data_IF_876355804828
#
_entry.id   IF_876355804828
#
_cell.length_a   1.000
_cell.length_b   1.000
_cell.length_c   1.000
_cell.angle_alpha   90.00
_cell.angle_beta   90.00
_cell.angle_gamma   90.00
#
_symmetry.space_group_name_H-M   'P 1'
#
loop_
_entity.id
_entity.type
_entity.pdbx_description
1 polymer ?
#
# COMPACT_ATOMS: atom_id res chain seq x y z
N UNK A 1 16.39 0.19 24.70
CA UNK A 1 15.68 0.22 23.30
C UNK A 1 16.40 -1.57 22.96
N UNK A 2 14.92 -2.20 22.44
CA UNK A 2 15.04 -3.57 22.47
C UNK A 2 16.56 -3.69 21.27
N UNK A 3 17.66 -4.02 20.49
CA UNK A 3 18.76 -4.89 20.09
C UNK A 3 17.64 -5.25 19.03
N UNK A 4 16.59 -5.56 18.90
CA UNK A 4 15.71 -6.63 18.22
C UNK A 4 14.82 -5.82 17.00
N UNK A 5 14.80 -5.08 17.75
CA UNK A 5 13.50 -3.50 16.98
C UNK A 5 14.67 -2.50 15.73
N UNK A 6 13.49 -2.43 14.84
CA UNK A 6 14.29 -1.07 14.11
C UNK A 6 13.00 -0.37 13.80
N UNK A 7 13.45 1.05 13.13
CA UNK A 7 12.30 2.07 12.57
C UNK A 7 12.14 1.79 11.59
N UNK A 8 10.86 2.34 10.82
CA UNK A 8 10.40 2.02 9.78
C UNK A 8 12.05 2.89 8.38
N UNK A 9 12.39 3.89 9.36
CA UNK A 9 13.68 4.39 8.18
C UNK A 9 14.53 3.41 7.57
N UNK A 10 14.64 2.66 8.94
CA UNK A 10 15.94 1.66 8.14
C UNK A 10 15.41 0.21 7.44
N UNK A 11 14.20 0.00 7.11
CA UNK A 11 13.49 -0.53 6.50
C UNK A 11 14.02 -1.05 5.19
N UNK A 12 14.55 -0.33 3.99
CA UNK A 12 15.60 -0.28 3.01
C UNK A 12 17.07 -1.00 3.27
N UNK A 13 17.18 -1.50 4.69
CA UNK A 13 18.42 -1.77 5.26
C UNK A 13 18.47 -3.85 4.92
N UNK A 14 16.84 -4.21 4.85
CA UNK A 14 16.89 -5.23 5.07
C UNK A 14 16.59 -5.88 3.36
N UNK A 15 16.82 -7.51 3.38
CA UNK A 15 16.79 -8.08 2.07
C UNK A 15 15.28 -8.27 1.82
N UNK A 16 13.88 -8.24 2.54
CA UNK A 16 12.78 -9.00 2.78
C UNK A 16 11.93 -8.27 3.65
N UNK A 17 11.06 -7.84 3.33
CA UNK A 17 9.69 -7.16 4.21
C UNK A 17 8.93 -8.77 4.77
N UNK A 18 8.72 -9.40 5.84
CA UNK A 18 8.07 -10.25 6.17
C UNK A 18 6.54 -9.23 7.12
N UNK A 19 5.12 -9.79 6.56
CA UNK A 19 4.20 -9.59 6.73
C UNK A 19 3.46 -10.55 7.69
N UNK A 20 3.43 -11.15 8.84
CA UNK A 20 2.77 -12.42 9.74
C UNK A 20 1.02 -11.69 10.16
N UNK A 21 0.86 -10.73 9.69
CA UNK A 21 -0.58 -10.52 9.60
C UNK A 21 -1.47 -11.36 8.93
N UNK A 22 -2.42 -11.97 9.15
CA UNK A 22 -3.27 -12.71 8.20
C UNK A 22 -3.50 -12.06 7.14
N UNK A 23 -3.50 -13.45 5.69
CA UNK A 23 -4.04 -12.98 5.07
C UNK A 23 -5.06 -12.16 4.44
N UNK A 24 -6.26 -11.87 5.37
CA UNK A 24 -7.23 -10.91 5.20
C UNK A 24 -6.71 -9.78 5.49
N UNK A 25 -5.72 -9.75 6.70
CA UNK A 25 -5.00 -8.00 6.75
C UNK A 25 -4.18 -7.67 5.86
N UNK A 26 -3.58 -8.26 5.10
CA UNK A 26 -2.23 -8.01 4.25
C UNK A 26 -2.79 -7.75 2.67
N UNK A 27 -4.07 -8.35 2.50
CA UNK A 27 -5.08 -8.14 1.41
C UNK A 27 -5.70 -6.70 1.61
N UNK A 28 -6.23 -6.06 2.27
CA UNK A 28 -6.60 -4.60 2.80
C UNK A 28 -5.44 -3.66 2.52
N UNK A 29 -4.35 -3.92 3.32
CA UNK A 29 -2.99 -3.17 2.65
C UNK A 29 -2.17 -3.83 3.21
N UNK A 30 -1.08 -3.33 3.09
CA UNK A 30 0.67 -3.58 3.39
C UNK A 30 1.92 -3.32 3.08
N UNK A 31 2.68 -3.32 3.71
CA UNK A 31 4.21 -2.44 3.45
C UNK A 31 4.55 -3.27 2.05
N UNK A 32 4.69 -2.08 0.58
CA UNK A 32 4.81 -2.98 -0.26
C UNK A 32 6.38 -3.55 -0.83
N UNK A 33 6.30 -4.28 -1.34
CA UNK A 33 7.11 -5.30 -1.64
C UNK A 33 7.08 -6.74 -0.30
N UNK A 34 6.00 -6.50 0.95
CA UNK A 34 6.18 -7.43 1.79
C UNK A 34 5.70 -8.77 1.23
N UNK A 35 6.15 -9.82 1.76
CA UNK A 35 5.80 -10.90 1.61
C UNK A 35 5.14 -11.71 3.20
N UNK A 36 3.65 -12.09 2.52
CA UNK A 36 2.37 -12.41 3.88
C UNK A 36 3.25 -13.85 4.45
N UNK A 37 3.67 -14.20 5.76
CA UNK A 37 3.74 -15.19 6.13
C UNK A 37 2.98 -15.29 7.51
N UNK A 38 1.43 -15.45 7.30
CA UNK A 38 0.53 -15.47 8.71
C UNK A 38 1.20 -16.07 9.63
N UNK A 39 1.62 -15.60 10.65
CA UNK A 39 1.33 -16.45 12.28
C UNK A 39 0.19 -17.27 12.91
N UNK A 40 -0.90 -16.55 12.47
CA UNK A 40 -2.52 -16.94 12.18
C UNK A 40 -3.26 -16.93 10.97
N UNK A 41 -4.00 -17.52 11.09
CA UNK A 41 -4.80 -17.67 9.72
C UNK A 41 -6.30 -16.72 9.96
N UNK A 42 -7.19 -16.70 9.06
CA UNK A 42 -7.90 -15.82 9.68
C UNK A 42 -8.85 -16.31 10.43
N UNK A 43 -9.16 -17.51 10.33
CA UNK A 43 -9.87 -17.85 11.90
C UNK A 43 -9.28 -18.45 12.90
N UNK A 44 -7.75 -18.45 13.09
CA UNK A 44 -7.21 -18.67 14.10
C UNK A 44 -7.01 -17.50 15.00
N UNK A 45 -6.86 -16.62 13.99
CA UNK A 45 -7.25 -14.82 15.01
C UNK A 45 -8.21 -14.63 15.18
N UNK A 46 -9.47 -14.62 14.53
CA UNK A 46 -10.64 -14.62 15.57
C UNK A 46 -11.05 -15.66 16.74
N UNK A 47 -10.27 -16.78 16.63
CA UNK A 47 -10.55 -18.00 17.98
C UNK A 47 -9.69 -17.13 19.32
N UNK A 48 -8.60 -16.43 19.24
CA UNK A 48 -7.52 -16.03 19.91
C UNK A 48 -7.90 -14.61 19.89
N UNK A 49 -9.03 -14.01 19.27
CA UNK A 49 -8.88 -12.66 19.32
C UNK A 49 -10.32 -12.51 20.38
N UNK A 50 -11.26 -13.45 20.30
CA UNK A 50 -12.45 -13.86 20.72
C UNK A 50 -12.32 -14.43 22.23
N UNK A 51 -11.28 -15.80 22.39
CA UNK A 51 -10.89 -15.64 23.85
C UNK A 51 -10.15 -14.82 24.50
N UNK A 52 -9.45 -14.31 24.39
CA UNK A 52 -8.86 -12.82 24.68
C UNK A 52 -9.73 -11.90 25.64
N UNK A 53 -10.96 -11.57 24.65
CA UNK A 53 -11.98 -10.69 25.20
C UNK A 53 -12.73 -11.37 26.10
N UNK A 54 -13.31 -12.18 25.93
CA UNK A 54 -14.46 -12.85 26.19
C UNK A 54 -14.51 -14.08 27.58
N UNK A 55 -13.16 -14.39 27.66
CA UNK A 55 -12.64 -15.88 28.46
C UNK A 55 -11.91 -15.71 29.36
N UNK A 56 -9.87 -15.99 28.77
CA UNK A 56 -9.36 -15.52 29.58
C UNK A 56 -7.79 -15.18 28.63
N UNK A 57 -7.17 -13.80 29.15
CA UNK A 57 -5.81 -13.20 28.16
C UNK A 57 -4.68 -14.22 28.06
N UNK A 58 -4.91 -15.46 29.36
CA UNK A 58 -3.55 -15.89 29.37
C UNK A 58 -4.17 -17.22 28.42
N UNK A 59 -5.64 -17.97 28.58
CA UNK A 59 -5.52 -18.91 27.68
C UNK A 59 -5.32 -18.92 26.60
N UNK A 60 -6.12 -17.37 26.15
CA UNK A 60 -6.00 -17.28 24.42
C UNK A 60 -4.12 -16.97 24.33
N UNK A 61 -3.62 -16.83 25.05
CA UNK A 61 -2.24 -16.79 25.14
C UNK A 61 -1.59 -18.29 24.84
N UNK A 62 -2.16 -18.94 25.77
CA UNK A 62 -1.38 -19.86 25.29
C UNK A 62 -1.59 -20.80 24.12
N UNK A 63 -3.55 -20.93 23.79
CA UNK A 63 -3.77 -21.42 22.76
C UNK A 63 -2.90 -20.55 21.32
N UNK A 64 -2.58 -19.44 21.45
CA UNK A 64 -2.26 -18.69 20.40
C UNK A 64 -0.98 -18.93 20.20
N UNK A 65 0.01 -19.40 21.23
CA UNK A 65 1.07 -19.69 21.03
C UNK A 65 0.88 -21.07 20.37
N UNK A 66 0.65 -22.06 20.16
CA UNK A 66 0.81 -22.98 20.03
C UNK A 66 0.30 -23.52 18.42
N UNK A 67 -0.33 -21.75 18.17
CA UNK A 67 -1.24 -22.12 16.66
C UNK A 67 0.15 -21.31 15.78
N UNK A 68 0.52 -20.14 16.43
CA UNK A 68 1.51 -19.06 15.87
C UNK A 68 2.89 -20.57 15.57
N UNK A 69 3.36 -21.34 16.61
CA UNK A 69 4.47 -22.07 16.67
C UNK A 69 4.45 -22.93 15.17
N UNK A 70 2.98 -23.96 15.49
CA UNK A 70 2.70 -24.70 14.01
C UNK A 70 2.68 -24.13 12.89
N UNK A 71 2.16 -22.38 12.58
CA UNK A 71 2.40 -21.62 11.40
C UNK A 71 3.75 -21.30 11.14
N UNK A 72 4.66 -20.88 12.09
CA UNK A 72 6.10 -20.55 11.68
C UNK A 72 6.66 -21.91 11.19
N UNK A 73 6.56 -22.73 11.85
CA UNK A 73 7.41 -24.20 11.49
C UNK A 73 7.48 -24.52 9.95
N UNK A 74 5.91 -24.47 9.58
CA UNK A 74 5.46 -24.47 8.36
C UNK A 74 6.18 -23.51 6.97
N UNK A 75 6.34 -22.52 7.64
CA UNK A 75 6.64 -21.09 6.75
C UNK A 75 8.41 -21.64 6.64
N UNK A 76 9.23 -21.43 7.66
CA UNK A 76 10.18 -22.58 7.70
C UNK A 76 10.62 -23.29 6.52
N UNK A 77 9.53 -24.58 6.34
CA UNK A 77 9.87 -25.84 6.22
C UNK A 77 9.53 -25.50 4.37
N UNK A 78 8.71 -24.40 4.12
CA UNK A 78 8.17 -23.93 2.58
C UNK A 78 8.68 -22.61 2.40
N UNK A 79 7.97 -21.14 2.43
CA UNK A 79 8.13 -20.05 2.39
C UNK A 79 9.93 -19.97 2.77
N UNK A 80 10.11 -20.44 3.67
CA UNK A 80 11.78 -19.94 3.85
C UNK A 80 13.14 -21.12 4.06
N UNK A 81 12.57 -21.91 3.59
CA UNK A 81 13.32 -23.06 3.21
C UNK A 81 14.82 -22.76 2.62
N UNK A 82 14.62 -22.05 1.52
CA UNK A 82 15.91 -21.78 0.06
C UNK A 82 16.65 -20.43 0.92
N UNK A 83 15.98 -19.73 2.55
CA UNK A 83 16.82 -18.46 2.22
C UNK A 83 18.15 -18.98 2.95
N UNK A 84 19.24 -18.19 2.14
CA UNK A 84 20.47 -18.21 2.44
C UNK A 84 20.82 -17.73 4.47
N UNK A 85 21.85 -18.49 4.40
CA UNK A 85 22.41 -18.14 6.24
C UNK A 85 22.82 -16.54 6.57
N UNK A 86 23.23 -15.69 5.25
CA UNK A 86 23.08 -14.51 5.63
C UNK A 86 21.80 -13.26 5.68
N UNK A 87 20.73 -14.29 5.55
CA UNK A 87 19.60 -13.49 4.89
C UNK A 87 19.18 -12.47 6.11
N UNK A 88 18.74 -11.39 5.86
CA UNK A 88 18.07 -10.03 6.86
C UNK A 88 16.54 -9.49 6.48
N UNK A 89 15.84 -10.75 7.14
CA UNK A 89 14.29 -9.90 7.10
C UNK A 89 13.70 -8.92 7.96
N UNK A 90 13.21 -8.39 7.10
CA UNK A 90 12.14 -7.53 8.61
C UNK A 90 10.51 -7.46 8.60
N UNK A 91 10.64 -7.99 10.02
CA UNK A 91 9.57 -8.50 10.39
C UNK A 91 8.37 -7.65 11.06
N UNK A 92 7.18 -7.97 10.74
CA UNK A 92 6.21 -6.94 11.35
C UNK A 92 4.23 -7.90 11.45
N UNK A 93 3.91 -6.56 12.21
CA UNK A 93 2.56 -7.74 12.32
C UNK A 93 1.61 -6.27 12.64
N UNK A 94 0.59 -5.93 13.38
CA UNK A 94 -0.19 -4.61 13.48
C UNK A 94 0.57 -3.88 14.04
N UNK A 95 1.21 -3.96 15.34
CA UNK A 95 1.79 -3.20 16.03
C UNK A 95 3.06 -3.37 16.58
N UNK A 96 3.85 -4.24 15.96
CA UNK A 96 5.04 -5.02 16.58
C UNK A 96 5.33 -5.50 18.24
N UNK A 97 3.98 -6.39 17.75
CA UNK A 97 3.74 -7.28 19.07
C UNK A 97 4.34 -9.36 19.21
N UNK A 98 3.80 -9.46 20.11
CA UNK A 98 3.83 -10.92 19.79
C UNK A 98 3.95 -11.93 19.03
N UNK A 99 3.30 -11.97 17.71
CA UNK A 99 3.42 -12.57 16.81
C UNK A 99 4.02 -12.18 16.10
N UNK A 100 4.67 -10.47 15.79
CA UNK A 100 6.28 -10.70 14.49
C UNK A 100 7.48 -10.86 15.58
N UNK A 101 7.43 -10.41 17.06
CA UNK A 101 8.30 -10.54 17.89
C UNK A 101 8.60 -12.46 17.60
N UNK A 102 7.68 -13.11 17.97
CA UNK A 102 7.83 -14.91 18.21
C UNK A 102 8.79 -15.62 16.56
N UNK A 103 8.42 -14.75 15.69
CA UNK A 103 8.62 -15.20 13.93
C UNK A 103 10.00 -14.79 14.34
N UNK A 104 10.62 -13.27 14.60
CA UNK A 104 11.75 -12.93 14.72
C UNK A 104 13.30 -13.41 15.48
N UNK A 105 12.25 -14.25 16.27
CA UNK A 105 13.16 -14.66 17.98
C UNK A 105 13.70 -16.18 16.98
N UNK A 106 12.07 -16.97 16.62
CA UNK A 106 12.67 -18.21 15.84
C UNK A 106 14.04 -17.80 14.93
N UNK A 107 13.68 -16.93 14.25
CA UNK A 107 14.40 -17.17 12.90
C UNK A 107 15.91 -16.35 13.39
N UNK A 108 16.28 -15.75 14.45
CA UNK A 108 17.40 -15.32 15.26
C UNK A 108 17.88 -16.71 15.44
N UNK A 109 17.01 -17.62 16.35
CA UNK A 109 17.64 -18.81 17.32
C UNK A 109 17.84 -19.59 15.56
N UNK A 110 17.78 -19.53 14.21
CA UNK A 110 18.30 -20.41 13.14
C UNK A 110 19.70 -19.99 12.70
N UNK A 111 20.09 -18.57 13.30
CA UNK A 111 21.20 -17.14 12.96
C UNK A 111 20.81 -16.58 11.96
N UNK A 112 19.72 -16.63 11.28
CA UNK A 112 19.23 -15.40 10.33
C UNK A 112 19.32 -14.16 11.12
N UNK A 113 19.69 -13.17 10.70
CA UNK A 113 19.68 -11.57 11.24
C UNK A 113 18.11 -11.05 11.03
N UNK A 114 17.22 -11.43 11.42
CA UNK A 114 15.92 -11.10 11.79
C UNK A 114 15.83 -9.97 12.61
N UNK A 115 15.03 -8.55 12.25
CA UNK A 115 14.53 -7.71 12.74
C UNK A 115 13.24 -7.54 13.16
N UNK A 116 12.38 -7.07 14.05
CA UNK A 116 11.33 -6.80 14.13
C UNK A 116 11.23 -5.40 14.08
N UNK A 117 10.05 -4.50 12.97
CA UNK A 117 9.79 -3.18 12.96
C UNK A 117 8.86 -2.55 14.33
N UNK A 118 9.58 -1.62 14.65
CA UNK A 118 8.62 -1.32 16.02
C UNK A 118 7.04 -0.35 15.32
N UNK A 119 6.67 -0.53 16.22
CA UNK A 119 5.15 -0.29 16.01
C UNK A 119 4.60 -1.29 14.60
N UNK A 120 4.96 -1.75 14.08
CA UNK A 120 4.81 -2.67 13.05
C UNK A 120 4.14 -1.67 11.98
N UNK A 121 2.84 -1.99 11.08
CA UNK A 121 2.09 -1.92 10.45
C UNK A 121 1.50 -0.40 10.59
N UNK A 122 1.01 -0.20 11.63
CA UNK A 122 0.35 1.19 12.68
C UNK A 122 1.64 1.57 12.26
N UNK A 123 2.74 1.74 12.35
CA UNK A 123 3.71 2.87 12.49
C UNK A 123 3.35 3.11 10.93
N UNK A 124 4.00 2.47 10.00
CA UNK A 124 4.01 2.58 8.52
C UNK A 124 2.69 3.47 8.55
N UNK A 125 1.22 3.11 8.60
CA UNK A 125 0.37 3.68 7.99
C UNK A 125 0.31 4.91 8.75
N UNK A 126 0.74 5.31 10.05
CA UNK A 126 0.96 6.88 10.38
C UNK A 126 2.14 7.64 9.68
N UNK A 127 3.21 6.82 8.97
CA UNK A 127 3.53 7.50 7.82
C UNK A 127 2.85 7.66 6.34
N UNK A 128 2.53 6.85 6.13
CA UNK A 128 1.67 7.38 4.63
C UNK A 128 0.83 8.70 4.87
N UNK A 129 -0.14 8.38 5.83
CA UNK A 129 -1.21 9.27 6.26
C UNK A 129 -0.26 10.94 6.60
N UNK A 130 0.57 10.22 7.19
CA UNK A 130 1.35 12.03 7.23
C UNK A 130 2.24 12.54 5.88
N UNK A 131 2.55 11.63 5.69
CA UNK A 131 2.93 12.09 4.22
C UNK A 131 2.36 12.44 3.13
N UNK A 132 0.72 12.18 2.60
CA UNK A 132 -0.15 12.56 2.41
C UNK A 132 -0.78 13.60 2.53
N UNK A 133 0.12 14.14 3.57
CA UNK A 133 -0.77 15.22 4.32
C UNK A 133 0.21 16.83 4.03
N UNK A 134 1.45 16.13 3.36
CA UNK A 134 2.37 17.26 3.11
C UNK A 134 2.89 16.96 2.06
N UNK A 135 3.44 15.64 1.29
CA UNK A 135 3.72 15.72 0.12
C UNK A 135 3.06 16.22 -0.97
N UNK A 136 2.08 16.09 -1.07
CA UNK A 136 1.18 16.58 -2.75
C UNK A 136 1.63 18.29 -2.87
N UNK A 137 1.54 19.09 -1.87
CA UNK A 137 2.33 20.47 -2.08
C UNK A 137 3.52 20.39 -1.98
N UNK A 138 4.43 19.48 -2.60
CA UNK A 138 6.19 20.01 -2.49
C UNK A 138 5.96 19.33 -4.15
N UNK A 139 5.27 19.15 -4.92
CA UNK A 139 5.22 18.97 -6.50
C UNK A 139 4.58 19.96 -6.61
N UNK A 140 5.08 20.50 -8.39
CA UNK A 140 4.07 21.34 -9.20
C UNK A 140 3.07 20.45 -10.09
N UNK A 141 2.20 20.83 -10.49
CA UNK A 141 1.08 20.12 -11.23
C UNK A 141 0.82 21.19 -12.68
N UNK A 142 0.64 20.29 -13.50
CA UNK A 142 -0.48 20.76 -14.90
C UNK A 142 -1.50 19.44 -14.86
N UNK A 143 -2.43 20.07 -14.76
CA UNK A 143 -3.92 19.77 -15.16
C UNK A 143 -4.80 19.55 -16.06
N UNK A 144 -4.70 18.29 -16.35
CA UNK A 144 -5.78 18.17 -17.75
C UNK A 144 -7.02 18.53 -17.65
N UNK A 145 -7.29 18.99 -18.26
CA UNK A 145 -9.25 19.11 -18.11
C UNK A 145 -9.58 18.76 -19.22
N UNK A 146 -11.20 18.26 -19.11
CA UNK A 146 -11.87 17.82 -20.61
C UNK A 146 -12.96 17.45 -20.12
N UNK A 147 -13.86 17.08 -20.92
CA UNK A 147 -14.73 16.43 -20.76
C UNK A 147 -14.79 15.01 -21.24
N UNK A 148 -15.58 14.03 -20.26
CA UNK A 148 -15.76 12.39 -20.60
C UNK A 148 -15.56 12.22 -21.73
N UNK A 149 -14.44 11.23 -22.52
CA UNK A 149 -14.12 10.95 -23.75
C UNK A 149 -13.51 11.72 -24.58
N UNK A 150 -12.48 13.18 -24.24
CA UNK A 150 -11.87 13.59 -24.56
C UNK A 150 -10.15 13.34 -24.75
N UNK A 151 -9.52 11.86 -24.24
CA UNK A 151 -8.72 11.24 -24.59
C UNK A 151 -7.57 12.00 -23.19
N UNK A 152 -7.97 12.15 -22.64
CA UNK A 152 -7.45 12.84 -21.44
C UNK A 152 -6.32 11.62 -20.69
N UNK A 153 -7.00 10.53 -20.39
CA UNK A 153 -5.93 9.76 -19.97
C UNK A 153 -5.03 9.08 -21.09
N UNK A 154 -5.47 8.84 -22.53
CA UNK A 154 -4.51 8.60 -23.57
C UNK A 154 -3.54 9.97 -23.82
N UNK A 155 -3.36 11.33 -23.55
CA UNK A 155 -2.76 12.16 -23.76
C UNK A 155 -2.10 12.15 -22.32
N UNK A 156 -1.99 11.36 -21.34
CA UNK A 156 -1.78 11.06 -19.78
C UNK A 156 -0.20 9.68 -20.13
N UNK A 157 -0.98 9.25 -20.88
CA UNK A 157 -0.21 7.72 -21.19
C UNK A 157 0.86 8.67 -22.09
N UNK A 158 0.43 9.38 -23.22
CA UNK A 158 1.39 9.87 -24.45
C UNK A 158 2.80 10.64 -24.25
N UNK A 159 2.18 11.25 -22.97
CA UNK A 159 3.18 12.30 -22.18
C UNK A 159 4.26 11.47 -21.54
N UNK A 160 3.93 10.15 -20.34
CA UNK A 160 4.58 9.39 -20.05
C UNK A 160 5.51 8.79 -20.98
N UNK A 161 4.79 7.98 -21.88
CA UNK A 161 5.67 7.66 -23.04
C UNK A 161 7.03 8.31 -23.68
N UNK A 162 6.75 9.77 -23.46
CA UNK A 162 7.64 10.58 -23.92
C UNK A 162 8.81 11.19 -23.05
N UNK A 163 8.63 10.48 -21.60
CA UNK A 163 9.49 10.87 -20.50
C UNK A 163 8.77 12.18 -19.50
N UNK A 164 7.91 12.41 -19.52
CA UNK A 164 7.09 13.52 -18.60
C UNK A 164 6.62 12.56 -17.63
N UNK A 165 6.66 13.29 -16.19
CA UNK A 165 6.28 12.89 -14.74
C UNK A 165 4.44 12.93 -15.08
N UNK A 166 3.93 11.50 -14.74
CA UNK A 166 2.29 11.65 -14.59
C UNK A 166 2.06 11.21 -13.00
N UNK A 167 1.07 11.71 -12.89
CA UNK A 167 0.41 11.01 -11.88
C UNK A 167 -1.22 9.99 -12.49
N UNK A 168 -1.13 8.96 -12.27
CA UNK A 168 -2.55 8.51 -13.21
C UNK A 168 -3.59 7.76 -11.75
N UNK A 169 -4.24 8.74 -11.53
CA UNK A 169 -5.18 8.53 -10.53
C UNK A 169 -6.14 7.85 -10.44
N UNK A 170 -7.11 7.42 -11.82
CA UNK A 170 -7.51 5.91 -12.13
C UNK A 170 -6.71 4.87 -12.31
N UNK A 171 -6.00 5.17 -12.62
CA UNK A 171 -4.75 3.81 -12.83
C UNK A 171 -4.81 3.06 -11.20
N UNK A 172 -4.24 4.03 -10.32
CA UNK A 172 -4.36 3.95 -8.91
C UNK A 172 -5.44 3.64 -8.47
N UNK A 173 -6.80 3.76 -8.94
CA UNK A 173 -7.99 3.11 -8.05
C UNK A 173 -8.84 2.14 -8.61
N UNK A 174 -7.74 1.76 -9.96
CA UNK A 174 -8.42 0.66 -10.20
C UNK A 174 -9.96 1.06 -11.07
N UNK A 175 -9.97 2.42 -11.84
CA UNK A 175 -11.49 2.94 -12.08
C UNK A 175 -11.17 4.37 -13.12
N UNK A 176 -12.12 3.96 -14.15
CA UNK A 176 -12.07 4.72 -14.88
C UNK A 176 -12.77 6.60 -14.49
N UNK A 177 -12.70 6.91 -13.55
CA UNK A 177 -13.58 7.70 -13.10
C UNK A 177 -14.61 8.40 -13.16
N UNK A 178 -15.33 8.37 -14.60
CA UNK A 178 -16.39 8.02 -14.96
C UNK A 178 -17.67 7.58 -14.16
N UNK A 179 -18.91 7.52 -14.04
CA UNK A 179 -20.31 7.16 -13.34
C UNK A 179 -20.15 5.76 -13.26
N UNK A 180 -19.88 5.34 -14.56
CA UNK A 180 -19.84 3.77 -15.53
C UNK A 180 -18.40 3.31 -15.23
N UNK A 181 -17.28 3.57 -14.25
CA UNK A 181 -16.02 3.48 -14.50
C UNK A 181 -15.16 2.56 -14.30
N UNK A 182 -16.23 1.72 -13.42
CA UNK A 182 -16.04 0.15 -12.85
C UNK A 182 -15.47 -0.54 -13.94
N UNK A 183 -14.25 -1.19 -13.26
CA UNK A 183 -13.43 -2.45 -14.74
C UNK A 183 -14.05 -3.54 -13.97
N UNK A 184 -15.26 -4.08 -15.36
CA UNK A 184 -15.89 -5.31 -14.90
C UNK A 184 -14.42 -6.73 -15.10
N UNK A 185 -14.77 -7.41 -13.55
CA UNK A 185 -13.88 -8.10 -12.65
C UNK A 185 -12.62 -7.82 -12.08
N UNK A 186 -12.67 -6.53 -12.19
CA UNK A 186 -11.36 -5.89 -10.91
C UNK A 186 -12.15 -5.09 -10.20
N UNK A 187 -11.88 -5.68 -8.72
CA UNK A 187 -11.93 -4.72 -7.62
C UNK A 187 -11.28 -3.69 -7.29
N UNK A 188 -11.69 -2.44 -7.09
CA UNK A 188 -11.34 -1.85 -6.25
C UNK A 188 -10.37 -1.40 -5.05
N UNK A 189 -8.91 -1.02 -5.34
CA UNK A 189 -8.41 -1.28 -3.93
C UNK A 189 -9.01 -0.96 -2.68
N UNK A 190 -9.12 -1.28 -1.04
CA UNK A 190 -9.45 -0.38 -0.52
C UNK A 190 -8.80 1.11 -0.08
N UNK A 191 -9.38 1.63 0.01
CA UNK A 191 -8.48 3.04 0.81
C UNK A 191 -7.27 3.34 1.42
N UNK A 192 -6.99 2.78 2.18
CA UNK A 192 -5.61 2.32 2.69
C UNK A 192 -4.43 1.70 1.38
N UNK A 193 -4.76 0.50 0.47
CA UNK A 193 -4.24 -0.01 -0.69
C UNK A 193 -3.92 1.10 -1.44
N UNK A 194 -4.96 2.07 -1.88
CA UNK A 194 -4.92 3.08 -2.64
C UNK A 194 -3.78 4.19 -2.27
N UNK A 195 -3.86 4.79 -0.97
CA UNK A 195 -2.95 5.77 0.33
C UNK A 195 -1.98 4.99 0.06
N UNK A 196 -1.48 3.99 -0.01
CA UNK A 196 -0.31 3.72 0.06
C UNK A 196 0.41 3.42 -1.29
N UNK A 197 -0.39 2.93 -2.66
CA UNK A 197 0.24 3.33 -3.72
C UNK A 197 0.07 4.87 -4.62
N UNK A 198 -0.34 5.72 -4.06
CA UNK A 198 -0.74 7.24 -4.12
C UNK A 198 0.75 7.72 -3.64
N UNK A 199 1.40 7.28 -2.70
CA UNK A 199 2.38 7.61 -1.39
C UNK A 199 3.86 7.08 -2.11
N UNK A 200 3.41 5.95 -2.86
CA UNK A 200 4.74 5.35 -3.38
C UNK A 200 4.80 5.94 -4.71
N UNK A 201 3.70 6.17 -5.71
CA UNK A 201 3.73 7.19 -6.86
C UNK A 201 4.38 8.55 -6.43
N UNK A 202 3.93 9.13 -5.91
CA UNK A 202 4.36 10.87 -5.27
C UNK A 202 5.46 10.82 -4.68
N UNK A 203 6.21 10.12 -3.76
CA UNK A 203 7.22 9.80 -3.41
C UNK A 203 8.96 9.37 -4.94
N UNK A 204 8.03 8.78 -5.80
CA UNK A 204 9.08 8.61 -6.94
C UNK A 204 9.19 9.62 -7.88
N UNK A 205 8.31 10.49 -7.52
CA UNK A 205 8.38 11.90 -8.74
C UNK A 205 9.47 12.85 -7.95
N UNK A 206 9.90 13.11 -9.12
CA UNK A 206 11.06 14.62 -9.14
C UNK A 206 10.30 15.78 -8.86
N UNK A 207 10.51 16.69 -7.55
CA UNK A 207 9.99 17.91 -7.53
C UNK A 207 10.26 19.11 -8.04
N UNK A 208 11.59 19.09 -8.86
CA UNK A 208 12.02 19.94 -9.82
C UNK A 208 11.41 20.20 -11.24
N UNK A 209 10.29 18.83 -11.47
CA UNK A 209 10.00 18.70 -13.06
C UNK A 209 8.50 18.47 -12.73
N UNK A 210 7.80 19.05 -13.14
CA UNK A 210 6.11 19.28 -13.48
C UNK A 210 5.24 18.02 -13.20
N UNK A 211 4.12 17.43 -13.45
CA UNK A 211 3.60 16.35 -12.99
C UNK A 211 2.59 16.55 -13.72
N UNK A 212 1.98 16.22 -14.39
CA UNK A 212 0.86 16.04 -15.52
C UNK A 212 -0.14 14.94 -14.43
N UNK A 213 -1.45 15.16 -14.68
CA UNK A 213 -2.53 14.60 -13.94
C UNK A 213 -3.74 15.09 -14.74
N UNK A 214 -4.63 13.91 -14.54
CA UNK A 214 -6.17 14.40 -15.15
C UNK A 214 -6.77 15.21 -13.78
N UNK A 215 -7.54 16.40 -14.08
CA UNK A 215 -8.59 16.78 -13.51
C UNK A 215 -9.73 15.81 -13.17
N UNK A 216 -9.87 15.25 -11.90
CA UNK A 216 -10.66 13.96 -11.34
C UNK A 216 -11.41 15.23 -10.20
N UNK A 217 -12.59 14.46 -9.53
CA UNK A 217 -13.42 14.63 -8.55
C UNK A 217 -12.95 14.34 -7.83
N UNK A 218 -13.28 14.75 -6.11
CA UNK A 218 -12.95 14.34 -5.11
C UNK A 218 -12.94 12.76 -4.63
N UNK A 219 -13.55 12.21 -5.65
CA UNK A 219 -14.13 10.40 -5.21
C UNK A 219 -14.14 10.23 -6.37
N UNK A 220 -13.22 8.71 -7.17
CA UNK A 220 -12.55 8.20 -8.03
C UNK A 220 -13.22 6.59 -7.69
N UNK A 221 -14.82 6.50 -7.63
CA UNK A 221 -15.40 5.09 -7.12
C UNK A 221 -15.84 5.16 -6.15
N UNK A 222 -15.11 4.00 -5.35
CA UNK A 222 -15.34 3.82 -4.06
C UNK A 222 -14.33 5.04 -3.16
N UNK A 223 -13.01 4.92 -3.99
CA UNK A 223 -12.02 5.78 -3.41
C UNK A 223 -11.99 7.38 -2.93
N UNK A 224 -11.39 7.98 -2.22
CA UNK A 224 -11.61 9.27 -1.70
C UNK A 224 -10.22 9.92 -1.73
N UNK A 225 -10.14 10.57 -2.74
CA UNK A 225 -8.33 11.57 -2.88
C UNK A 225 -8.19 12.23 -1.82
N UNK A 226 -7.08 12.72 -0.91
CA UNK A 226 -6.61 13.42 -0.12
C UNK A 226 -6.65 14.87 -0.33
N UNK A 227 -7.44 15.23 0.77
CA UNK A 227 -7.59 16.89 0.57
C UNK A 227 -6.45 17.45 0.45
N UNK A 228 -5.22 17.18 0.86
CA UNK A 228 -3.83 17.89 0.11
C UNK A 228 -3.58 18.06 -0.81
N UNK A 229 -3.92 16.97 -1.85
CA UNK A 229 -4.01 16.44 -2.96
C UNK A 229 -4.56 17.22 -3.68
N UNK A 230 -5.89 17.48 -3.44
CA UNK A 230 -7.30 17.97 -3.90
C UNK A 230 -6.57 19.55 -4.18
N UNK A 231 -6.21 19.97 -2.85
CA UNK A 231 -5.88 21.16 -2.72
C UNK A 231 -4.86 22.29 -3.99
N UNK A 232 -3.67 21.07 -3.70
CA UNK A 232 -2.44 21.48 -4.50
C UNK A 232 -3.24 21.36 -6.46
N UNK A 233 -4.01 20.20 -6.93
CA UNK A 233 -4.66 20.46 -7.65
C UNK A 233 -5.27 21.40 -8.22
N UNK A 234 -5.75 21.85 -6.87
CA UNK A 234 -7.24 23.27 -7.69
C UNK A 234 -6.06 24.32 -7.61
N UNK A 235 -4.69 24.34 -6.56
CA UNK A 235 -3.84 25.25 -6.80
C UNK A 235 -2.61 25.28 -7.80
N UNK A 236 -2.99 24.32 -8.72
CA UNK A 236 -1.80 24.32 -9.91
C UNK A 236 -1.23 25.27 -10.85
N UNK A 237 -0.19 25.36 -11.44
CA UNK A 237 0.28 26.23 -12.23
C UNK A 237 -0.53 26.61 -13.37
N UNK A 238 -0.74 25.17 -13.99
CA UNK A 238 -1.23 25.37 -15.74
C UNK A 238 -2.55 24.67 -15.29
N UNK A 239 -3.90 24.96 -16.15
CA UNK A 239 -4.74 23.70 -16.23
C UNK A 239 -4.91 23.41 -18.30
N UNK A 240 -4.86 22.38 -18.80
CA UNK A 240 -4.78 22.51 -19.98
C UNK A 240 -5.77 22.21 -20.10
N UNK A 241 -6.91 22.26 -21.16
CA UNK A 241 -7.90 21.82 -21.34
C UNK A 241 -8.06 21.28 -22.66
N UNK A 242 -8.59 19.97 -22.65
CA UNK A 242 -8.25 18.90 -23.88
C UNK A 242 -9.72 19.40 -24.58
N UNK A 243 -9.70 19.88 -25.64
CA UNK A 243 -10.97 20.00 -26.79
C UNK A 243 -10.47 18.59 -28.01
N UNK A 244 -12.04 18.07 -27.40
CA UNK A 244 -12.30 17.27 -28.78
C UNK A 244 -13.47 17.23 -29.98
N UNK A 245 -13.61 17.24 -31.21
CA UNK A 245 -15.13 17.45 -31.71
C UNK A 245 -15.44 16.44 -31.57
N UNK A 246 -17.58 16.60 -31.17
CA UNK A 246 -18.24 15.28 -30.48
C UNK A 246 -18.04 14.15 -31.28
N UNK A 247 -18.39 13.88 -32.41
CA UNK A 247 -17.83 12.90 -33.33
C UNK A 247 -16.68 11.80 -33.03
N UNK A 248 -15.48 12.50 -32.43
CA UNK A 248 -14.38 12.22 -32.50
C UNK A 248 -14.35 11.95 -31.01
N UNK A 249 -15.13 12.53 -29.87
CA UNK A 249 -15.43 11.60 -28.90
C UNK A 249 -16.26 10.62 -28.73
N UNK A 250 -17.25 10.55 -29.43
CA UNK A 250 -17.92 8.93 -29.70
C UNK A 250 -17.09 8.02 -30.12
N UNK A 251 -16.48 8.17 -31.24
CA UNK A 251 -15.25 7.14 -31.49
C UNK A 251 -14.64 6.95 -30.33
N UNK A 252 -14.16 7.49 -29.77
CA UNK A 252 -13.05 7.34 -28.55
C UNK A 252 -13.78 6.47 -27.47
N UNK A 253 -15.64 6.70 -27.32
CA UNK A 253 -16.29 6.37 -26.23
C UNK A 253 -16.17 4.13 -26.74
N UNK A 254 -16.30 4.33 -28.09
CA UNK A 254 -17.22 3.23 -28.58
C UNK A 254 -16.34 2.12 -28.73
N UNK A 255 -14.74 2.64 -28.52
CA UNK A 255 -13.36 2.15 -28.25
C UNK A 255 -13.63 1.02 -27.12
#
# INVERSE_FOLDING_TARGET
MNPMRVSLESAGDFDDIIDVRTPLEFADDHIPGAINAPVLSNEERVIVGTMYKQVSPFDASRVGAAMVARNIAAHLDTTFADQPRNWRPLIYCWRGGKRSESMTLIMNMIGWRARQLDGGYKAYRRDVVSSLGTLPSTLDYIVLAGHTGSGKTRLLHALADVGAQTLDLEALAKHRGSLLGAMPGVAQPSQKAFDTSLIGALRGLDPTRPVFVEAESRRIGLITLPESLMSSLRGATMCVEVRVALDARVDLLMQ
#
